data_IF_018211259409
#
_entry.id   IF_018211259409
#
_cell.length_a   1.000
_cell.length_b   1.000
_cell.length_c   1.000
_cell.angle_alpha   90.00
_cell.angle_beta   90.00
_cell.angle_gamma   90.00
#
_symmetry.space_group_name_H-M   'P 1'
#
loop_
_entity.id
_entity.type
_entity.pdbx_description
1 polymer ?
#
# COMPACT_ATOMS: atom_id res chain seq x y z
N UNK A 1 8.53 -8.55 5.13
CA UNK A 1 8.09 -9.84 4.46
C UNK A 1 9.04 -10.73 3.61
N UNK A 2 9.35 -12.05 3.72
CA UNK A 2 9.99 -13.04 2.76
C UNK A 2 8.82 -13.89 2.19
N UNK A 3 8.91 -13.79 0.96
CA UNK A 3 8.22 -14.89 0.17
C UNK A 3 8.64 -15.38 -1.37
N UNK A 4 8.28 -16.35 -1.98
CA UNK A 4 8.69 -17.23 -3.09
C UNK A 4 8.88 -16.76 -4.46
N UNK A 5 9.38 -16.35 -5.10
CA UNK A 5 8.83 -16.39 -6.43
C UNK A 5 10.12 -17.41 -7.30
N UNK A 6 9.42 -18.33 -7.94
CA UNK A 6 9.91 -19.49 -8.43
C UNK A 6 10.61 -20.78 -6.86
N UNK A 7 12.00 -21.00 -7.34
CA UNK A 7 12.03 -21.55 -6.03
C UNK A 7 13.01 -21.06 -5.04
N UNK A 8 13.07 -19.27 -5.63
CA UNK A 8 13.86 -18.55 -4.88
C UNK A 8 13.27 -18.13 -3.71
N UNK A 9 13.52 -17.71 -2.30
CA UNK A 9 13.14 -17.26 -1.05
C UNK A 9 13.29 -16.02 -1.18
N UNK A 10 13.01 -15.03 -1.26
CA UNK A 10 13.28 -13.26 -1.86
C UNK A 10 12.12 -12.52 -0.69
N UNK A 11 13.10 -11.03 -0.29
CA UNK A 11 12.17 -10.25 0.80
C UNK A 11 11.54 -9.06 -0.26
N UNK A 12 10.51 -9.58 0.06
CA UNK A 12 9.50 -8.69 -1.16
C UNK A 12 8.80 -7.91 -0.32
N UNK A 13 8.75 -7.60 0.51
CA UNK A 13 8.89 -6.39 1.25
C UNK A 13 9.06 -5.93 2.84
N UNK A 14 9.81 -4.75 2.62
CA UNK A 14 10.82 -4.08 3.67
C UNK A 14 10.64 -2.79 4.29
N UNK A 15 10.46 -2.58 5.67
CA UNK A 15 10.23 -1.66 6.28
C UNK A 15 10.97 -0.34 6.30
N UNK A 16 11.14 0.76 6.57
CA UNK A 16 11.87 1.95 6.79
C UNK A 16 12.93 1.40 7.76
N UNK A 17 12.69 0.80 8.99
CA UNK A 17 14.42 0.22 9.66
C UNK A 17 15.08 -0.60 8.90
N UNK A 18 14.75 -1.55 7.91
CA UNK A 18 15.41 -2.55 7.59
C UNK A 18 15.76 -1.93 5.98
N UNK A 19 15.37 -0.71 5.55
CA UNK A 19 15.96 -0.27 4.53
C UNK A 19 16.91 0.76 5.07
N UNK A 20 16.87 1.30 5.73
CA UNK A 20 17.87 2.34 6.66
C UNK A 20 18.78 1.47 7.14
N UNK A 21 19.00 0.01 7.48
CA UNK A 21 20.05 -1.07 7.64
C UNK A 21 20.50 -1.23 6.07
N UNK A 22 19.99 -0.87 4.96
CA UNK A 22 20.54 -1.68 3.85
C UNK A 22 19.84 -2.65 2.98
N UNK A 23 19.13 -3.16 3.62
CA UNK A 23 17.90 -4.06 3.21
C UNK A 23 17.22 -3.52 1.76
N UNK A 24 17.28 -4.30 1.02
CA UNK A 24 16.38 -4.40 -0.54
C UNK A 24 15.50 -5.16 -1.04
N UNK A 25 14.57 -4.87 -1.30
CA UNK A 25 13.67 -5.86 -2.00
C UNK A 25 14.04 -6.60 -2.78
N UNK A 26 13.77 -7.90 -3.32
CA UNK A 26 14.36 -8.82 -3.80
C UNK A 26 15.60 -9.66 -3.85
N UNK A 27 16.37 -9.10 -2.60
CA UNK A 27 17.55 -9.89 -2.33
C UNK A 27 16.72 -11.56 -1.66
N UNK A 28 18.08 -12.28 -1.42
CA UNK A 28 17.86 -13.31 -1.50
C UNK A 28 17.79 -13.33 0.32
N UNK A 29 16.52 -14.04 1.24
CA UNK A 29 16.45 -13.94 2.31
C UNK A 29 17.88 -14.79 3.19
N UNK A 30 18.91 -15.16 2.57
CA UNK A 30 19.82 -15.77 3.52
C UNK A 30 20.67 -14.63 3.49
N UNK A 31 20.77 -13.91 2.44
CA UNK A 31 21.85 -12.65 2.20
C UNK A 31 21.05 -11.69 3.45
N UNK A 32 19.62 -11.46 3.62
CA UNK A 32 19.00 -10.19 4.16
C UNK A 32 19.57 -10.83 5.26
N UNK A 33 19.09 -11.47 6.18
CA UNK A 33 19.89 -12.10 7.09
C UNK A 33 21.43 -12.17 7.86
N UNK A 34 22.44 -12.19 6.59
CA UNK A 34 23.84 -11.82 7.05
C UNK A 34 23.54 -10.78 7.36
N UNK A 35 22.93 -9.65 6.55
CA UNK A 35 23.05 -7.74 6.18
C UNK A 35 22.89 -7.56 7.34
N UNK A 36 21.64 -7.76 8.23
CA UNK A 36 21.45 -7.45 9.52
C UNK A 36 21.13 -8.61 10.60
N UNK A 37 21.87 -8.46 11.58
CA UNK A 37 21.19 -9.27 12.30
C UNK A 37 20.39 -9.35 13.26
N UNK A 38 20.15 -10.10 13.69
CA UNK A 38 18.67 -10.44 14.62
C UNK A 38 17.40 -9.87 13.70
N UNK A 39 17.58 -9.89 11.97
CA UNK A 39 16.48 -9.59 11.58
C UNK A 39 14.90 -10.32 11.85
N UNK A 40 14.17 -9.61 12.11
CA UNK A 40 12.97 -9.90 12.03
C UNK A 40 12.15 -10.30 10.87
N UNK A 41 11.44 -11.41 10.44
CA UNK A 41 11.09 -11.99 9.14
C UNK A 41 9.84 -12.22 9.77
N UNK A 42 8.92 -11.67 8.40
CA UNK A 42 7.26 -12.86 8.47
C UNK A 42 7.57 -13.23 6.95
N UNK A 43 6.52 -14.29 7.08
CA UNK A 43 6.23 -15.02 5.64
C UNK A 43 5.35 -13.77 5.15
N UNK A 44 5.34 -14.04 3.92
CA UNK A 44 4.27 -13.14 3.09
C UNK A 44 2.76 -14.15 2.45
N UNK A 45 1.43 -13.48 3.75
CA UNK A 45 0.18 -13.41 3.36
C UNK A 45 -0.07 -13.36 1.97
N UNK A 46 0.02 -13.60 0.81
CA UNK A 46 -0.96 -12.27 -0.13
C UNK A 46 -2.63 -12.35 -0.21
N UNK A 47 -2.81 -13.89 0.27
CA UNK A 47 -3.96 -13.65 0.62
C UNK A 47 -4.92 -12.99 1.30
N UNK A 48 -4.61 -12.88 3.17
CA UNK A 48 -4.37 -12.03 4.31
C UNK A 48 -4.45 -10.78 3.74
N UNK A 49 -3.59 -10.37 2.89
CA UNK A 49 -3.47 -8.77 2.30
C UNK A 49 -3.87 -8.68 0.96
N UNK A 50 -4.53 -8.88 0.14
CA UNK A 50 -5.53 -9.15 -0.45
C UNK A 50 -7.18 -8.96 0.00
N UNK A 51 -7.20 -9.77 1.08
CA UNK A 51 -8.43 -9.41 1.50
C UNK A 51 -8.23 -8.22 2.84
N UNK A 52 -7.51 -7.82 3.05
CA UNK A 52 -7.25 -7.00 4.10
C UNK A 52 -7.63 -5.34 3.02
N UNK A 53 -6.94 -5.77 1.71
CA UNK A 53 -6.85 -4.52 0.55
C UNK A 53 -8.43 -4.48 0.12
N UNK A 54 -9.16 -5.26 0.01
CA UNK A 54 -10.99 -5.21 -0.03
C UNK A 54 -11.41 -4.97 0.89
N UNK A 55 -11.07 -5.06 2.58
CA UNK A 55 -11.71 -4.15 3.69
C UNK A 55 -11.32 -2.29 2.95
N UNK A 56 -10.12 -2.39 2.46
CA UNK A 56 -9.90 -0.82 2.97
C UNK A 56 -10.76 -0.35 1.65
N UNK A 57 -10.82 -0.79 0.27
CA UNK A 57 -11.67 -0.27 -0.60
C UNK A 57 -12.96 0.05 0.02
N UNK A 58 -13.55 -0.68 0.50
CA UNK A 58 -15.21 -0.74 1.17
C UNK A 58 -15.30 0.48 2.57
N UNK A 59 -13.93 -0.13 2.74
CA UNK A 59 -13.97 0.91 4.01
C UNK A 59 -13.72 2.53 3.54
N UNK A 60 -13.74 2.94 2.07
CA UNK A 60 -13.04 4.33 1.11
C UNK A 60 -14.79 4.87 0.57
N UNK A 61 -15.55 3.95 0.26
CA UNK A 61 -17.13 3.92 -0.39
C UNK A 61 -17.62 5.06 0.74
N UNK A 62 -16.95 5.75 1.97
CA UNK A 62 -17.39 7.15 2.36
C UNK A 62 -16.62 7.95 1.43
N UNK A 63 -16.01 8.23 0.72
CA UNK A 63 -15.34 9.01 -0.58
C UNK A 63 -16.14 9.31 -1.56
N UNK A 64 -16.44 8.11 -2.09
CA UNK A 64 -17.43 8.26 -3.57
C UNK A 64 -17.77 7.00 -3.74
N UNK A 65 -18.75 6.83 -4.56
CA UNK A 65 -19.48 5.66 -4.64
C UNK A 65 -18.99 4.43 -5.24
N UNK A 66 -17.86 5.12 -6.20
CA UNK A 66 -16.92 3.75 -6.64
C UNK A 66 -15.57 3.79 -6.45
N UNK A 67 -15.53 2.65 -5.47
CA UNK A 67 -14.01 2.14 -5.45
C UNK A 67 -13.64 0.73 -5.88
N UNK A 68 -12.52 0.20 -5.70
CA UNK A 68 -11.80 -0.54 -6.11
C UNK A 68 -10.45 -0.80 -5.27
N UNK A 69 -10.05 -2.17 -4.94
CA UNK A 69 -9.13 -2.64 -4.82
C UNK A 69 -8.41 -2.66 -5.96
N UNK A 70 -6.75 -2.27 -5.75
CA UNK A 70 -5.99 -2.22 -7.24
C UNK A 70 -4.76 -2.84 -6.76
N UNK A 71 -4.79 -4.35 -6.98
CA UNK A 71 -3.40 -5.14 -6.25
C UNK A 71 -1.95 -4.46 -6.66
N UNK A 72 -1.34 -4.43 -5.58
CA UNK A 72 -1.22 -5.61 -4.41
C UNK A 72 -1.60 -4.62 -3.58
N UNK A 73 -1.49 -3.60 -3.21
CA UNK A 73 -1.57 -2.63 -2.28
C UNK A 73 -2.17 -0.95 -2.31
N UNK A 74 -3.00 -0.93 -3.68
CA UNK A 74 -3.67 0.75 -4.01
C UNK A 74 -4.88 0.62 -4.17
N UNK A 75 -5.67 1.05 -4.28
CA UNK A 75 -7.03 1.76 -4.42
C UNK A 75 -7.11 2.95 -5.80
N UNK A 76 -8.60 2.24 -6.05
CA UNK A 76 -9.05 3.05 -7.26
C UNK A 76 -10.40 3.72 -6.59
N UNK A 77 -10.33 5.29 -6.79
CA UNK A 77 -11.54 5.47 -6.02
C UNK A 77 -11.64 6.88 -7.77
N UNK A 78 -12.94 6.47 -7.65
CA UNK A 78 -13.63 7.31 -8.95
C UNK A 78 -14.45 8.63 -8.81
N UNK A 79 -14.14 9.82 -8.17
CA UNK A 79 -14.23 10.92 -7.48
C UNK A 79 -15.17 11.75 -8.08
N UNK A 80 -16.00 11.12 -9.44
CA UNK A 80 -16.47 12.02 -10.33
C UNK A 80 -17.63 12.48 -9.45
N UNK A 81 -18.13 13.85 -9.03
CA UNK A 81 -19.17 14.27 -8.73
C UNK A 81 -19.18 13.76 -7.22
N UNK A 82 -18.06 13.33 -6.42
CA UNK A 82 -18.25 13.02 -4.99
C UNK A 82 -17.36 14.39 -4.46
N UNK A 83 -15.80 14.87 -4.68
CA UNK A 83 -14.86 15.58 -4.17
C UNK A 83 -15.61 17.12 -4.08
N UNK A 84 -16.75 17.21 -4.89
CA UNK A 84 -17.46 18.96 -4.14
C UNK A 84 -17.85 18.44 -2.20
N UNK A 85 -18.39 17.52 -2.33
CA UNK A 85 -18.75 17.20 -0.88
C UNK A 85 -17.90 16.67 0.18
N UNK A 86 -16.87 17.16 -0.30
CA UNK A 86 -15.28 16.63 1.09
C UNK A 86 -14.38 18.10 0.70
N UNK A 87 -15.11 19.14 -0.13
CA UNK A 87 -14.18 20.17 -0.32
C UNK A 87 -13.42 20.52 -1.20
N UNK A 88 -13.55 19.65 -2.33
CA UNK A 88 -13.36 19.36 -4.01
C UNK A 88 -12.11 18.55 -3.85
N UNK A 89 -11.15 18.43 -4.82
CA UNK A 89 -10.06 16.95 -4.94
C UNK A 89 -9.13 17.35 -3.91
N UNK A 90 -8.65 18.78 -4.01
CA UNK A 90 -7.52 18.36 -2.59
C UNK A 90 -7.84 18.08 -1.29
N UNK A 91 -8.45 18.76 -0.85
CA UNK A 91 -9.60 18.31 0.36
C UNK A 91 -9.81 17.20 0.64
N UNK A 92 -9.99 16.37 -0.25
CA UNK A 92 -10.70 15.21 -0.56
C UNK A 92 -8.78 14.35 -0.06
N UNK A 93 -7.47 14.77 -0.67
CA UNK A 93 -7.21 13.76 -1.12
C UNK A 93 -5.71 13.97 0.17
N UNK A 94 -6.34 15.05 0.94
CA UNK A 94 -5.63 15.53 2.21
C UNK A 94 -6.27 14.92 3.38
N UNK A 95 -8.15 15.04 3.44
CA UNK A 95 -8.55 13.96 4.42
C UNK A 95 -8.76 12.53 4.38
N UNK A 96 -8.26 12.25 3.48
CA UNK A 96 -7.90 10.80 3.03
C UNK A 96 -6.56 9.95 3.69
N UNK A 97 -5.88 10.59 3.23
CA UNK A 97 -4.28 10.48 3.50
C UNK A 97 -4.07 10.66 5.01
N UNK A 98 -4.96 11.98 5.24
CA UNK A 98 -4.82 12.00 7.27
C UNK A 98 -5.40 11.22 8.15
N UNK A 99 -6.51 10.25 7.59
CA UNK A 99 -7.27 9.46 7.91
C UNK A 99 -6.44 7.92 8.17
N UNK A 100 -5.89 7.86 6.71
CA UNK A 100 -4.93 6.21 6.68
C UNK A 100 -3.68 6.70 7.63
N UNK A 101 -3.22 7.87 7.80
CA UNK A 101 -1.94 7.74 8.97
C UNK A 101 -2.47 7.80 10.31
N UNK A 102 -4.15 8.67 10.37
CA UNK A 102 -4.75 8.00 11.51
C UNK A 102 -4.79 7.05 12.24
N UNK A 103 -4.73 6.19 10.96
CA UNK A 103 -4.97 4.66 11.41
C UNK A 103 -3.76 3.70 11.02
N UNK A 104 -2.60 4.62 11.41
CA UNK A 104 -1.50 3.67 11.42
C UNK A 104 -1.00 3.33 9.41
N UNK A 105 -1.88 3.43 8.51
CA UNK A 105 -1.36 3.15 7.16
C UNK A 105 -0.78 4.50 6.32
N UNK A 106 0.67 4.22 6.52
CA UNK A 106 1.19 5.58 4.98
C UNK A 106 1.02 4.63 3.98
N UNK A 107 0.37 6.28 3.58
CA UNK A 107 -0.47 6.63 2.37
C UNK A 107 -0.35 7.35 1.20
N UNK A 108 0.26 7.62 -0.09
CA UNK A 108 -0.08 8.37 -0.95
C UNK A 108 -1.07 8.20 -1.74
N UNK A 109 -1.40 9.73 -2.51
CA UNK A 109 -2.66 9.83 -3.00
C UNK A 109 -2.62 10.54 -4.54
N UNK A 110 -2.96 10.57 -5.94
CA UNK A 110 -2.97 11.32 -6.73
C UNK A 110 -4.22 11.43 -7.06
N UNK A 111 -5.10 12.73 -8.08
CA UNK A 111 -5.68 12.88 -8.74
C UNK A 111 -5.60 13.59 -10.24
N UNK A 112 -6.37 12.63 -11.08
CA UNK A 112 -6.15 13.27 -12.55
C UNK A 112 -7.24 12.79 -13.68
N UNK A 113 -7.89 13.31 -14.47
CA UNK A 113 -8.71 12.71 -15.52
C UNK A 113 -9.12 11.42 -15.55
N UNK A 114 -7.74 10.75 -15.19
CA UNK A 114 -7.73 9.17 -16.12
C UNK A 114 -6.39 8.21 -15.14
N UNK A 115 -7.10 7.08 -14.45
CA UNK A 115 -6.50 6.01 -13.56
C UNK A 115 -4.82 6.11 -14.01
N UNK A 116 -4.47 5.90 -15.22
CA UNK A 116 -3.37 5.95 -15.67
C UNK A 116 -2.56 7.47 -15.33
N UNK A 117 -2.81 8.38 -15.37
CA UNK A 117 -2.69 9.46 -14.93
C UNK A 117 -2.47 10.25 -13.08
N UNK A 118 -3.37 9.07 -12.54
CA UNK A 118 -3.43 8.95 -10.96
C UNK A 118 -2.89 7.68 -10.58
N UNK A 119 -2.23 7.04 -10.98
CA UNK A 119 -1.05 6.04 -10.32
C UNK A 119 0.37 6.80 -9.54
N UNK A 120 -0.03 6.41 -8.56
CA UNK A 120 0.99 6.94 -7.69
C UNK A 120 2.10 6.08 -6.70
#
# INVERSE_FOLDING_TARGET
MLGRQGNRRLVLAADAAARAAGLSVGIPASKAQVLVPNLQSFDLDAAADAEALERMALWSLRYAPIVAADPPDGLIIDTTGADHLHGGEDAMLEGLVSRMAASGIEARAAVADTWGAAHA
#
